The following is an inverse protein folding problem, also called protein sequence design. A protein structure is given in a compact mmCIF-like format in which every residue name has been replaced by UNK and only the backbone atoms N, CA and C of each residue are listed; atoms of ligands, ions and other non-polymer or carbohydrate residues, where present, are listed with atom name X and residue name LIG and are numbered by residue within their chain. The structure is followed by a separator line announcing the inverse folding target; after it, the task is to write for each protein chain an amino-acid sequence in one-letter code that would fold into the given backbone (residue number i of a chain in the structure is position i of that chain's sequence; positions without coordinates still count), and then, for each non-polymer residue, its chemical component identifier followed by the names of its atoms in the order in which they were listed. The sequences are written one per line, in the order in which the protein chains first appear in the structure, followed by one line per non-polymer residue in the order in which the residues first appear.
data_IF_832423051419
#
_entry.id   IF_832423051419
#
_cell.length_a   1.000
_cell.length_b   1.000
_cell.length_c   1.000
_cell.angle_alpha   90.00
_cell.angle_beta   90.00
_cell.angle_gamma   90.00
#
_symmetry.space_group_name_H-M   'P 1'
#
loop_
_entity.id
_entity.type
_entity.pdbx_description
1 polymer ?
#
# COMPACT_ATOMS: atom_id res chain seq x y z
N UNK A 1 -12.16 -27.60 9.77
CA UNK A 1 -11.83 -25.71 9.70
C UNK A 1 -11.02 -26.04 8.43
N UNK A 2 -11.59 -25.12 7.56
CA UNK A 2 -10.67 -24.48 5.93
C UNK A 2 -9.90 -23.62 6.75
N UNK A 3 -7.95 -24.28 6.26
CA UNK A 3 -7.01 -23.31 7.01
C UNK A 3 -7.39 -21.56 6.37
N UNK A 4 -7.12 -20.68 6.74
CA UNK A 4 -7.48 -19.51 6.07
C UNK A 4 -5.58 -18.84 5.53
N UNK A 5 -6.23 -18.83 4.85
CA UNK A 5 -4.67 -18.20 3.72
C UNK A 5 -4.17 -17.29 4.06
N UNK A 6 -2.72 -16.62 4.51
CA UNK A 6 -2.47 -15.49 4.41
C UNK A 6 -1.48 -15.15 3.26
N UNK A 7 -2.19 -13.89 2.56
CA UNK A 7 -1.90 -12.67 1.35
C UNK A 7 -1.11 -11.56 2.15
N UNK A 8 -0.15 -11.67 0.88
CA UNK A 8 0.96 -9.85 1.40
C UNK A 8 0.42 -9.27 0.12
N UNK A 9 -0.59 -8.37 -0.27
CA UNK A 9 -0.58 -7.46 -1.00
C UNK A 9 -0.36 -6.15 -1.14
N UNK A 10 0.24 -6.28 -2.24
CA UNK A 10 1.35 -4.36 -2.54
C UNK A 10 0.22 -3.79 -3.25
N UNK A 11 -0.64 -2.19 -2.56
CA UNK A 11 -1.29 -1.64 -3.54
C UNK A 11 -0.50 -0.34 -3.80
N UNK A 12 -0.94 0.59 -5.01
CA UNK A 12 0.13 1.64 -5.30
C UNK A 12 -1.09 2.61 -5.06
N UNK A 13 -1.03 3.73 -4.49
CA UNK A 13 -2.11 4.98 -4.12
C UNK A 13 -1.41 6.15 -5.23
N UNK A 14 -2.04 6.87 -6.34
CA UNK A 14 -1.64 8.11 -7.25
C UNK A 14 -2.95 9.14 -7.20
N UNK A 15 -2.51 10.67 -7.74
CA UNK A 15 -3.77 11.59 -7.41
C UNK A 15 -3.76 11.45 -6.20
N UNK A 16 -3.04 11.62 -4.80
CA UNK A 16 -3.54 11.89 -3.37
C UNK A 16 -2.84 13.33 -3.45
N UNK A 17 -3.61 14.60 -3.38
CA UNK A 17 -3.20 15.38 -2.81
C UNK A 17 -3.59 15.60 -0.74
N UNK A 18 -2.09 15.51 -0.14
CA UNK A 18 -2.15 15.10 1.16
C UNK A 18 -1.81 16.27 1.81
N UNK A 19 -2.44 16.99 2.65
CA UNK A 19 -1.89 17.42 3.42
C UNK A 19 -1.30 16.68 4.80
N UNK A 20 -0.47 16.80 4.93
CA UNK A 20 0.56 16.33 6.37
C UNK A 20 1.35 17.42 7.85
N UNK A 21 1.25 17.68 8.68
CA UNK A 21 2.05 18.46 9.63
C UNK A 21 2.02 19.64 9.60
N UNK A 22 0.95 20.50 9.21
CA UNK A 22 0.53 21.80 8.81
C UNK A 22 1.53 22.48 7.58
N UNK A 23 1.92 21.47 6.95
CA UNK A 23 2.53 22.10 5.44
C UNK A 23 1.16 21.78 4.47
N UNK A 24 1.56 22.80 3.55
CA UNK A 24 0.31 23.34 1.97
C UNK A 24 0.25 21.80 1.55
N UNK A 25 -0.82 21.64 1.13
CA UNK A 25 -1.19 20.12 0.61
C UNK A 25 -0.11 20.30 -0.72
N UNK A 26 0.23 18.69 -1.09
CA UNK A 26 0.91 18.43 -2.05
C UNK A 26 0.38 17.18 -2.79
N UNK A 27 0.69 16.59 -4.36
CA UNK A 27 0.68 15.78 -4.53
C UNK A 27 1.68 14.47 -4.65
N UNK A 28 0.96 13.61 -4.19
CA UNK A 28 1.48 12.19 -3.30
C UNK A 28 0.82 10.91 -4.59
N UNK A 29 1.92 10.30 -4.46
CA UNK A 29 1.46 8.59 -4.80
C UNK A 29 2.70 8.03 -3.48
N UNK A 30 2.37 6.79 -3.23
CA UNK A 30 2.42 5.74 -2.63
C UNK A 30 2.39 4.47 -2.78
N UNK A 31 3.30 3.58 -2.32
CA UNK A 31 2.72 2.17 -2.20
C UNK A 31 2.69 1.80 -0.76
N UNK A 32 1.72 0.91 -0.45
CA UNK A 32 1.52 0.44 0.67
C UNK A 32 1.26 -1.01 0.63
N UNK A 33 1.91 -1.90 1.87
CA UNK A 33 1.27 -3.19 1.92
C UNK A 33 0.79 -3.64 2.82
N UNK A 34 -0.35 -4.63 2.88
CA UNK A 34 -0.89 -5.20 3.95
C UNK A 34 -1.23 -6.52 3.83
N UNK A 35 -0.70 -7.01 4.63
CA UNK A 35 -0.82 -8.52 4.72
C UNK A 35 -2.32 -9.11 5.56
N UNK A 36 -3.22 -9.79 4.71
CA UNK A 36 -4.55 -10.35 5.29
C UNK A 36 -4.95 -11.74 5.05
N UNK A 37 -5.44 -12.05 5.91
CA UNK A 37 -6.33 -13.31 5.92
C UNK A 37 -7.30 -13.22 5.24
N UNK A 38 -7.58 -14.29 4.10
CA UNK A 38 -8.69 -14.93 3.04
C UNK A 38 -8.73 -15.92 2.96
N UNK A 39 -9.88 -16.41 2.37
CA UNK A 39 -10.09 -18.13 1.48
C UNK A 39 -9.34 -17.78 0.07
N UNK A 40 -9.30 -16.65 -0.25
CA UNK A 40 -9.15 -16.38 -2.02
C UNK A 40 -8.42 -15.12 -2.53
N UNK A 41 -7.40 -15.21 -3.60
CA UNK A 41 -6.95 -13.95 -3.72
C UNK A 41 -7.29 -12.71 -4.17
N UNK A 42 -8.63 -12.89 -4.68
CA UNK A 42 -9.52 -12.02 -5.15
C UNK A 42 -9.79 -11.10 -3.42
N UNK A 43 -10.15 -11.95 -2.99
CA UNK A 43 -10.93 -11.58 -1.74
C UNK A 43 -10.03 -10.81 -0.80
N UNK A 44 -8.76 -11.06 -0.73
CA UNK A 44 -7.63 -10.91 -0.22
C UNK A 44 -7.49 -9.18 -1.16
N UNK A 45 -7.31 -9.42 -2.01
CA UNK A 45 -7.07 -7.99 -3.05
C UNK A 45 -8.20 -7.03 -2.36
N UNK A 46 -9.61 -7.59 -1.93
CA UNK A 46 -10.52 -6.77 -1.74
C UNK A 46 -10.49 -6.02 0.11
N UNK A 47 -10.02 -7.05 0.73
CA UNK A 47 -9.63 -6.57 1.57
C UNK A 47 -9.07 -5.51 2.37
N UNK A 48 -8.03 -5.64 1.00
CA UNK A 48 -6.52 -4.68 1.40
C UNK A 48 -6.61 -3.63 0.94
N UNK A 49 -7.44 -3.45 -0.28
CA UNK A 49 -7.92 -2.36 -0.45
C UNK A 49 -8.62 -1.29 0.23
N UNK A 50 -9.93 -2.01 1.26
CA UNK A 50 -10.51 -1.62 2.16
C UNK A 50 -10.16 -1.47 2.92
N UNK A 51 -9.48 -1.66 3.38
CA UNK A 51 -8.06 -1.26 4.64
C UNK A 51 -7.58 0.04 5.01
N UNK A 52 -7.15 0.38 3.71
CA UNK A 52 -6.41 1.28 3.27
C UNK A 52 -7.40 2.34 2.89
N UNK A 53 -8.61 2.62 2.51
CA UNK A 53 -9.78 3.30 2.59
C UNK A 53 -10.16 3.68 3.59
N UNK A 54 -10.61 2.83 4.51
CA UNK A 54 -11.06 2.65 5.61
C UNK A 54 -10.08 3.52 7.04
N UNK A 55 -8.60 3.18 7.00
CA UNK A 55 -7.84 3.83 7.53
C UNK A 55 -6.56 4.28 6.90
N UNK A 56 -6.73 5.66 6.00
CA UNK A 56 -5.48 6.35 5.66
C UNK A 56 -4.61 6.06 6.70
N UNK A 57 -2.95 6.58 6.57
CA UNK A 57 -1.88 6.73 7.57
C UNK A 57 -2.50 8.15 8.41
N UNK A 58 -2.39 7.70 9.35
CA UNK A 58 -3.59 8.77 10.65
C UNK A 58 -2.99 10.17 10.62
N UNK A 59 -1.87 10.28 10.03
CA UNK A 59 -1.16 11.71 10.04
C UNK A 59 -1.93 12.34 8.95
N UNK A 60 -2.48 11.88 7.71
CA UNK A 60 -2.72 12.82 6.33
C UNK A 60 -3.92 12.96 6.21
N UNK A 61 -4.67 13.76 5.68
CA UNK A 61 -5.61 14.54 5.53
C UNK A 61 -5.58 14.53 3.73
N UNK A 62 -6.73 13.79 3.36
CA UNK A 62 -7.07 13.95 1.75
C UNK A 62 -7.82 14.86 1.99
N UNK A 63 -6.93 15.97 0.74
CA UNK A 63 -7.97 16.99 -0.28
C UNK A 63 -8.18 17.28 -1.07
N UNK A 64 -8.53 16.10 -1.53
CA UNK A 64 -8.61 16.17 -2.98
C UNK A 64 -10.15 16.83 -3.32
N UNK A 65 -10.51 17.36 -4.47
CA UNK A 65 -11.78 17.46 -4.82
C UNK A 65 -12.60 16.29 -5.49
N UNK A 66 -13.93 16.64 -5.20
CA UNK A 66 -14.63 15.09 -6.04
C UNK A 66 -14.58 14.72 -7.35
N UNK A 67 -14.16 15.92 -8.28
CA UNK A 67 -13.97 15.70 -9.32
C UNK A 67 -12.34 15.36 -9.87
N UNK A 68 -11.62 15.65 -8.81
CA UNK A 68 -9.96 15.12 -8.85
C UNK A 68 -9.77 13.89 -7.79
N UNK A 69 -10.70 12.96 -7.89
CA UNK A 69 -10.57 11.64 -6.99
C UNK A 69 -9.62 11.08 -7.11
N UNK A 70 -8.64 10.61 -6.11
CA UNK A 70 -7.66 9.45 -5.98
C UNK A 70 -7.63 8.11 -6.54
N UNK A 71 -6.76 7.91 -6.75
CA UNK A 71 -6.55 6.32 -7.63
C UNK A 71 -5.99 5.32 -6.48
N UNK A 72 -6.43 4.45 -6.22
CA UNK A 72 -5.58 3.05 -5.10
C UNK A 72 -6.27 1.69 -6.12
N UNK A 73 -4.98 1.06 -6.57
CA UNK A 73 -5.15 -0.06 -6.96
C UNK A 73 -4.32 -0.85 -6.61
N UNK A 74 -4.50 -2.48 -6.50
CA UNK A 74 -3.72 -3.51 -6.65
C UNK A 74 -2.50 -3.62 -7.40
N UNK A 75 -1.50 -3.88 -7.28
CA UNK A 75 -0.52 -3.70 -8.16
C UNK A 75 0.81 -5.15 -8.08
N UNK A 76 0.41 -5.87 -6.40
CA UNK A 76 1.01 -7.25 -6.55
C UNK A 76 0.38 -7.77 -5.53
N UNK A 77 0.33 -9.11 -5.37
CA UNK A 77 -0.56 -10.08 -4.57
C UNK A 77 0.37 -11.93 -4.55
N UNK A 78 0.27 -11.74 -3.32
CA UNK A 78 1.24 -13.39 -3.34
C UNK A 78 0.56 -14.08 -1.87
N UNK A 79 0.56 -15.14 -1.86
CA UNK A 79 0.17 -16.10 -1.23
C UNK A 79 0.92 -16.29 -0.14
N UNK A 80 0.80 -17.17 0.70
CA UNK A 80 2.04 -17.95 1.83
C UNK A 80 2.48 -17.70 2.96
N UNK A 81 1.75 -16.07 3.38
CA UNK A 81 3.18 -15.22 3.74
C UNK A 81 2.97 -15.43 5.53
N UNK A 82 3.67 -15.83 6.61
CA UNK A 82 3.81 -15.71 7.90
C UNK A 82 3.99 -14.28 8.79
N UNK A 83 3.21 -13.55 10.02
CA UNK A 83 3.51 -12.79 10.32
C UNK A 83 3.95 -11.47 9.76
N UNK A 84 4.76 -10.87 8.57
CA UNK A 84 5.33 -9.86 8.09
C UNK A 84 4.46 -8.51 8.13
N UNK A 85 4.30 -7.99 9.72
CA UNK A 85 3.71 -6.65 9.42
C UNK A 85 5.29 -6.26 9.02
N UNK A 86 5.05 -4.66 7.82
CA UNK A 86 5.79 -3.52 7.59
C UNK A 86 6.80 -3.14 8.59
N UNK A 87 7.61 -2.67 9.06
CA UNK A 87 8.39 -1.78 9.88
C UNK A 87 7.13 -0.16 9.78
N UNK A 88 6.78 0.08 10.64
CA UNK A 88 5.99 1.33 10.66
C UNK A 88 4.34 0.79 10.14
N UNK A 89 4.13 1.73 9.43
CA UNK A 89 2.86 2.43 8.75
C UNK A 89 2.98 1.51 7.40
N UNK A 90 3.80 1.09 7.13
CA UNK A 90 4.18 0.43 5.68
C UNK A 90 3.60 0.95 4.47
N UNK A 91 4.03 2.63 4.44
CA UNK A 91 3.51 3.40 3.48
C UNK A 91 4.62 4.42 2.93
N UNK A 92 5.03 4.13 1.47
CA UNK A 92 6.43 4.58 1.31
C UNK A 92 5.57 5.62 0.35
N UNK A 93 5.76 7.37 0.59
CA UNK A 93 5.00 8.31 -0.54
C UNK A 93 6.59 8.91 -1.27
N UNK A 94 6.06 9.43 -2.08
CA UNK A 94 6.47 10.01 -2.62
C UNK A 94 6.08 11.26 -3.90
N UNK A 95 6.57 12.29 -3.89
CA UNK A 95 6.03 13.26 -4.36
C UNK A 95 5.51 12.84 -6.14
N UNK A 96 4.45 12.73 -6.85
CA UNK A 96 4.18 12.51 -7.77
C UNK A 96 4.97 13.60 -9.08
N UNK A 97 5.32 14.67 -8.94
CA UNK A 97 5.46 15.46 -9.63
C UNK A 97 7.18 15.49 -10.08
N UNK A 98 7.54 14.12 -8.95
CA UNK A 98 9.39 13.89 -8.89
C UNK A 98 9.64 12.51 -9.43
N UNK A 99 10.38 12.30 -10.45
CA UNK A 99 10.55 11.35 -10.85
C UNK A 99 11.15 10.63 -9.52
N UNK A 100 10.85 9.26 -9.52
CA UNK A 100 10.85 8.02 -8.75
C UNK A 100 12.37 7.90 -8.92
N UNK A 101 13.01 7.89 -8.05
CA UNK A 101 14.57 7.66 -8.22
C UNK A 101 14.69 6.07 -9.15
N UNK A 102 15.74 6.38 -9.82
CA UNK A 102 16.17 5.09 -10.97
C UNK A 102 16.17 3.80 -9.86
N UNK A 103 15.57 2.84 -10.53
CA UNK A 103 15.27 1.59 -9.99
C UNK A 103 14.69 1.26 -8.71
N UNK A 104 13.85 2.31 -8.29
CA UNK A 104 12.88 2.65 -6.85
C UNK A 104 11.89 1.59 -6.94
N UNK A 105 11.12 1.51 -8.08
CA UNK A 105 10.18 0.17 -8.03
C UNK A 105 10.99 -1.22 -8.17
N UNK A 106 11.93 -1.44 -8.55
CA UNK A 106 12.58 -2.44 -8.72
C UNK A 106 13.29 -2.98 -7.63
N UNK A 107 13.92 -1.61 -6.40
CA UNK A 107 13.76 -1.98 -5.24
C UNK A 107 12.93 -2.51 -4.34
N UNK A 108 11.83 -1.76 -4.39
CA UNK A 108 10.65 -1.69 -3.60
C UNK A 108 9.93 -3.25 -4.02
N UNK A 109 10.13 -3.80 -5.19
CA UNK A 109 9.79 -5.23 -4.94
C UNK A 109 10.33 -6.16 -4.95
N UNK A 110 11.27 -5.96 -4.88
CA UNK A 110 13.00 -6.56 -4.25
C UNK A 110 12.51 -6.75 -2.61
N UNK A 111 12.45 -5.66 -2.08
CA UNK A 111 11.79 -5.69 -0.50
C UNK A 111 11.02 -6.13 -0.34
N UNK A 112 9.43 -5.97 -1.22
CA UNK A 112 8.33 -6.79 -1.18
C UNK A 112 8.65 -8.18 -1.42
N UNK A 113 9.93 -8.79 -1.83
CA UNK A 113 10.04 -10.10 -2.30
C UNK A 113 10.76 -10.76 -1.18
N UNK A 114 11.71 -9.73 -0.91
CA UNK A 114 12.48 -10.25 0.25
C UNK A 114 11.99 -10.46 1.86
N UNK A 115 10.82 -9.38 1.60
CA UNK A 115 9.97 -9.29 3.11
C UNK A 115 9.56 -10.69 2.91
N UNK A 116 8.52 -10.81 2.03
CA UNK A 116 8.19 -12.27 1.52
C UNK A 116 9.06 -13.60 1.81
N UNK A 117 10.62 -13.33 1.62
CA UNK A 117 10.93 -14.68 1.30
C UNK A 117 11.61 -15.19 2.68
N UNK A 118 11.57 -14.16 3.58
CA UNK A 118 12.11 -14.64 4.89
C UNK A 118 10.94 -15.66 5.78
N UNK A 119 11.61 -17.27 5.30
CA UNK A 119 11.42 -18.39 6.07
C UNK A 119 11.91 -17.80 8.13
N UNK A 120 10.66 -18.19 8.73
CA UNK A 120 11.40 -18.39 10.29
C UNK A 120 12.22 -19.49 10.01
#
# INVERSE_FOLDING_TARGET
MKSVKKYAVLLYGSNYLLSKDNEPPRKYAFFVWRCVEADSRAEAEAIALQRVQDYPEDSCVICNAEDDSPVLQVNDVREGYGALQPPGSGYIYYDEGDEPPKGFFAKLRRRFSRATLREW
#
